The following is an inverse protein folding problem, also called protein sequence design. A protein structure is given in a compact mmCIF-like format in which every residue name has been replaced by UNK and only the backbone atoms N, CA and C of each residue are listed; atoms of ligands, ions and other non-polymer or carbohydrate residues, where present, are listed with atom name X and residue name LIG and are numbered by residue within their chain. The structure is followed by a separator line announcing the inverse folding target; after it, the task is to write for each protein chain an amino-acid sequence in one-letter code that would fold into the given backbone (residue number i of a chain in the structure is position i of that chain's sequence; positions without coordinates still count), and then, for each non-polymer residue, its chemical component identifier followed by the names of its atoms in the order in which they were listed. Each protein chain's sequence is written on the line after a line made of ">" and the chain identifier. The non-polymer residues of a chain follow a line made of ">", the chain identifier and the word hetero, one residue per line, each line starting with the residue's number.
data_IF_746094061094
#
_entry.id   IF_746094061094
#
_cell.length_a   1.000
_cell.length_b   1.000
_cell.length_c   1.000
_cell.angle_alpha   90.00
_cell.angle_beta   90.00
_cell.angle_gamma   90.00
#
_symmetry.space_group_name_H-M   'P 1'
#
loop_
_entity.id
_entity.type
_entity.pdbx_description
1 polymer ?
#
# COMPACT_ATOMS: atom_id res chain seq x y z
N UNK A 1 18.32 -1.53 14.03
CA UNK A 1 17.58 -0.76 12.92
C UNK A 1 16.42 -1.46 12.31
N UNK A 2 17.14 -2.60 11.33
CA UNK A 2 16.46 -3.18 10.74
C UNK A 2 15.03 -4.12 11.53
N UNK A 3 15.60 -4.65 12.31
CA UNK A 3 14.65 -5.34 13.55
C UNK A 3 13.35 -4.04 14.33
N UNK A 4 14.05 -3.39 14.45
CA UNK A 4 12.98 -2.54 15.05
C UNK A 4 12.25 -1.99 13.96
N UNK A 5 12.30 -1.91 12.53
CA UNK A 5 11.38 -1.12 11.88
C UNK A 5 10.87 -2.37 11.12
N UNK A 6 11.45 -2.99 10.70
CA UNK A 6 10.65 -4.23 9.74
C UNK A 6 10.47 -5.48 10.44
N UNK A 7 10.30 -5.85 11.79
CA UNK A 7 9.95 -6.75 13.12
C UNK A 7 9.28 -5.97 14.04
N UNK A 8 9.25 -4.69 13.87
CA UNK A 8 8.49 -4.32 15.25
C UNK A 8 8.99 -4.66 16.18
N UNK A 9 10.16 -4.48 17.03
CA UNK A 9 10.27 -5.01 18.01
C UNK A 9 10.72 -3.96 18.86
N UNK A 10 10.42 -3.83 20.08
CA UNK A 10 10.91 -2.31 20.97
C UNK A 10 12.01 -2.33 21.58
N UNK A 11 12.30 -1.35 21.37
CA UNK A 11 13.88 -1.01 22.19
C UNK A 11 14.23 -2.10 23.16
N UNK A 12 13.38 -2.32 24.50
CA UNK A 12 13.72 -3.09 25.69
C UNK A 12 14.22 -4.50 24.94
N UNK A 13 12.98 -4.78 24.09
CA UNK A 13 12.72 -5.90 23.30
C UNK A 13 14.88 -6.41 22.35
N UNK A 14 15.12 -5.15 22.26
CA UNK A 14 16.46 -5.43 21.31
C UNK A 14 17.55 -5.22 22.16
N UNK A 15 17.38 -4.41 23.49
CA UNK A 15 18.40 -4.39 24.58
C UNK A 15 18.84 -5.79 24.80
N UNK A 16 17.72 -6.58 25.51
CA UNK A 16 17.64 -8.07 25.68
C UNK A 16 18.07 -8.69 24.65
N UNK A 17 17.47 -8.75 23.65
CA UNK A 17 18.51 -9.58 22.49
C UNK A 17 20.26 -9.66 21.95
N UNK A 18 20.52 -7.74 21.91
CA UNK A 18 21.93 -7.95 21.70
C UNK A 18 22.81 -7.87 23.39
N UNK A 19 22.17 -8.41 24.94
CA UNK A 19 22.28 -8.82 25.60
C UNK A 19 22.77 -10.38 25.53
N UNK A 20 21.54 -10.97 25.11
CA UNK A 20 21.45 -12.51 25.30
C UNK A 20 22.55 -13.06 23.92
N UNK A 21 22.12 -12.57 22.91
CA UNK A 21 23.04 -13.39 21.60
C UNK A 21 24.31 -12.76 21.54
N UNK A 22 24.41 -11.59 22.14
CA UNK A 22 26.14 -10.87 21.66
C UNK A 22 26.82 -10.59 23.13
N UNK A 23 26.45 -10.34 24.14
CA UNK A 23 27.06 -10.33 25.37
C UNK A 23 27.12 -8.60 25.56
N UNK A 24 26.21 -7.96 24.51
CA UNK A 24 26.73 -6.45 23.67
C UNK A 24 25.48 -5.39 24.97
N UNK A 25 26.02 -4.97 26.09
CA UNK A 25 24.94 -4.01 26.39
C UNK A 25 24.99 -2.81 25.93
N UNK A 26 23.23 -2.36 25.50
CA UNK A 26 22.65 -1.40 24.65
C UNK A 26 21.82 -0.85 24.96
N UNK A 27 21.70 -0.09 25.58
CA UNK A 27 20.41 0.93 26.32
C UNK A 27 19.79 1.18 25.44
N UNK A 28 18.22 1.26 25.98
CA UNK A 28 17.41 2.15 24.82
C UNK A 28 17.18 3.13 24.21
N UNK A 29 17.94 4.38 25.36
CA UNK A 29 18.22 5.79 24.85
C UNK A 29 19.36 5.59 23.75
N UNK A 30 20.24 4.45 23.67
CA UNK A 30 21.43 4.33 22.52
C UNK A 30 20.56 3.91 21.45
N UNK A 31 19.86 3.05 21.49
CA UNK A 31 19.13 2.20 20.39
C UNK A 31 18.10 3.13 19.80
N UNK A 32 17.31 4.35 20.25
CA UNK A 32 16.64 5.37 19.64
C UNK A 32 17.42 6.70 19.45
N UNK A 33 18.82 6.90 19.99
CA UNK A 33 19.50 7.72 19.32
C UNK A 33 19.93 6.96 18.12
N UNK A 34 20.08 5.84 17.84
CA UNK A 34 20.86 5.01 16.39
C UNK A 34 19.51 5.27 15.53
N UNK A 35 18.18 5.15 15.95
CA UNK A 35 16.70 5.68 14.94
C UNK A 35 17.10 6.91 14.55
N UNK A 36 17.35 7.75 15.26
CA UNK A 36 16.91 9.11 14.95
C UNK A 36 18.24 9.53 14.09
N UNK A 37 19.53 9.49 14.26
CA UNK A 37 21.32 9.52 13.87
C UNK A 37 20.30 8.62 12.09
N UNK A 38 20.13 7.84 12.00
CA UNK A 38 19.78 7.02 11.11
C UNK A 38 18.78 7.43 9.89
N UNK A 39 17.24 7.54 10.70
CA UNK A 39 16.35 8.79 9.82
C UNK A 39 16.89 10.44 9.49
N UNK A 40 17.60 11.02 10.18
CA UNK A 40 18.15 11.72 9.75
C UNK A 40 19.26 11.58 8.14
N UNK A 41 20.50 10.30 8.59
CA UNK A 41 21.10 10.87 7.38
C UNK A 41 20.09 10.36 6.12
N UNK A 42 18.97 9.54 5.90
CA UNK A 42 18.01 8.74 5.27
C UNK A 42 16.82 10.46 4.72
N UNK A 43 16.34 11.53 5.45
CA UNK A 43 15.57 12.22 4.95
C UNK A 43 16.11 12.81 3.65
N UNK A 44 17.03 12.97 3.14
CA UNK A 44 17.00 13.08 1.51
C UNK A 44 16.35 12.01 0.93
N UNK A 45 16.81 10.68 1.02
CA UNK A 45 16.18 9.35 0.46
C UNK A 45 14.07 9.85 0.42
N UNK A 46 14.07 9.81 1.64
CA UNK A 46 12.44 9.81 2.17
C UNK A 46 11.75 11.59 0.93
N UNK A 47 12.58 12.75 1.14
CA UNK A 47 12.26 13.70 0.19
C UNK A 47 12.07 13.21 -1.04
N UNK A 48 12.86 12.43 -1.72
CA UNK A 48 13.13 12.34 -2.97
C UNK A 48 12.24 10.82 -3.58
N UNK A 49 11.79 9.77 -2.39
CA UNK A 49 10.35 9.30 -2.49
C UNK A 49 9.59 9.74 -2.54
N UNK A 50 8.66 11.28 -1.60
CA UNK A 50 8.03 11.94 -1.76
C UNK A 50 7.69 12.94 -3.19
N UNK A 51 8.90 13.37 -3.78
CA UNK A 51 8.82 13.85 -5.04
C UNK A 51 8.47 12.81 -6.04
N UNK A 52 8.98 12.12 -6.28
CA UNK A 52 8.52 10.86 -6.88
C UNK A 52 6.85 10.44 -7.07
N UNK A 53 6.50 10.09 -5.81
CA UNK A 53 4.91 10.09 -5.31
C UNK A 53 4.28 11.34 -6.25
N UNK A 54 4.73 12.46 -5.36
CA UNK A 54 4.23 13.60 -6.07
C UNK A 54 4.54 14.31 -7.97
N UNK A 55 5.19 13.36 -8.76
CA UNK A 55 5.43 13.15 -9.96
C UNK A 55 5.10 12.39 -11.02
N UNK A 56 4.09 11.56 -10.06
CA UNK A 56 3.60 10.37 -10.49
C UNK A 56 2.93 10.23 -11.02
N UNK A 57 1.89 9.41 -11.91
CA UNK A 57 0.20 9.59 -12.77
C UNK A 57 -0.54 9.05 -11.49
N UNK A 58 -0.21 8.79 -10.14
CA UNK A 58 -1.11 8.49 -9.42
C UNK A 58 -0.93 8.31 -8.20
N UNK A 59 -1.73 8.91 -7.40
CA UNK A 59 -1.53 9.13 -6.03
C UNK A 59 -2.09 8.33 -4.89
N UNK A 60 -1.78 7.39 -3.84
CA UNK A 60 -2.83 6.83 -3.01
C UNK A 60 -2.88 7.38 -1.52
N UNK A 61 -3.76 8.20 -0.76
CA UNK A 61 -3.64 8.34 0.17
C UNK A 61 -4.81 7.90 0.87
N UNK A 62 -4.38 8.24 2.65
CA UNK A 62 -5.55 7.31 3.92
C UNK A 62 -4.46 7.84 4.76
N UNK A 63 -5.34 8.04 5.90
CA UNK A 63 -4.52 8.69 7.06
C UNK A 63 -5.27 7.22 8.63
N UNK A 64 -4.53 7.40 9.48
CA UNK A 64 -4.83 6.69 10.60
C UNK A 64 -4.58 7.62 11.98
N UNK A 65 -5.48 7.49 13.43
CA UNK A 65 -4.91 8.10 13.98
C UNK A 65 -3.81 7.46 14.99
N UNK A 66 -3.71 8.15 16.15
CA UNK A 66 -2.10 7.67 16.50
C UNK A 66 -2.38 8.55 18.13
N UNK A 67 -2.57 7.56 18.88
CA UNK A 67 -1.84 7.91 20.83
C UNK A 67 -0.71 8.25 20.99
N UNK A 68 0.18 9.67 21.16
CA UNK A 68 1.12 9.97 21.57
C UNK A 68 1.24 10.08 23.15
N UNK A 69 2.23 10.50 23.65
CA UNK A 69 2.46 10.17 24.59
C UNK A 69 1.82 11.80 25.63
N UNK A 70 1.90 12.57 24.42
CA UNK A 70 1.11 13.81 24.95
C UNK A 70 0.45 14.26 23.51
N UNK A 71 -0.90 13.44 24.05
CA UNK A 71 -2.28 13.63 22.93
C UNK A 71 -2.35 12.93 22.04
N UNK A 72 -3.04 13.76 20.97
CA UNK A 72 -3.40 12.64 19.39
C UNK A 72 -2.58 13.74 18.37
N UNK A 73 -2.53 12.40 16.83
CA UNK A 73 -2.01 12.65 15.65
C UNK A 73 -2.83 12.22 14.72
N UNK A 74 -2.02 12.07 13.95
CA UNK A 74 -2.99 11.01 13.01
C UNK A 74 -1.49 11.39 11.94
N UNK A 75 -1.44 9.89 11.30
CA UNK A 75 -0.37 9.35 10.31
C UNK A 75 -1.14 9.34 9.33
N UNK A 76 -0.38 10.08 8.25
CA UNK A 76 -1.24 9.89 6.66
C UNK A 76 -0.05 9.22 5.91
N UNK A 77 -0.68 8.60 4.90
CA UNK A 77 0.65 7.33 3.87
C UNK A 77 -0.05 7.92 2.51
N UNK A 78 1.02 8.07 2.04
CA UNK A 78 1.00 8.58 0.45
C UNK A 78 1.64 7.81 -0.28
N UNK A 79 1.15 6.79 -0.57
CA UNK A 79 1.76 6.05 -2.07
C UNK A 79 1.21 6.06 -3.75
N UNK A 80 2.45 5.34 -4.22
CA UNK A 80 1.88 4.80 -5.71
C UNK A 80 2.48 3.61 -5.41
N UNK A 81 2.42 3.01 -6.96
CA UNK A 81 2.78 1.14 -7.32
C UNK A 81 3.89 0.82 -6.99
N UNK A 82 5.16 1.93 -6.47
CA UNK A 82 6.68 1.86 -6.00
C UNK A 82 7.20 2.25 -4.51
N UNK A 83 6.83 3.39 -4.52
CA UNK A 83 6.63 4.48 -3.43
C UNK A 83 5.81 4.63 -2.54
N UNK A 84 6.18 4.56 -0.84
CA UNK A 84 5.61 5.01 -0.33
C UNK A 84 6.11 5.77 1.25
N UNK A 85 5.07 6.97 1.37
CA UNK A 85 6.13 7.50 2.31
C UNK A 85 4.69 7.97 3.51
N UNK A 86 5.02 7.91 4.80
CA UNK A 86 4.13 8.09 5.89
C UNK A 86 4.68 9.59 6.47
N UNK A 87 3.95 10.57 6.78
CA UNK A 87 3.80 11.71 7.48
C UNK A 87 2.88 11.98 8.80
N UNK A 88 3.34 12.46 9.84
CA UNK A 88 2.72 12.96 11.18
C UNK A 88 2.06 14.02 11.04
N UNK A 89 0.88 14.19 11.09
CA UNK A 89 0.24 15.58 11.43
C UNK A 89 -0.47 15.64 12.88
N UNK A 90 -1.13 16.55 13.50
CA UNK A 90 -1.82 17.17 14.55
C UNK A 90 -2.64 16.88 14.55
N UNK A 91 -3.43 16.95 13.09
CA UNK A 91 -4.85 17.38 12.85
C UNK A 91 -4.80 16.33 12.12
N UNK A 92 -6.14 15.77 11.87
CA UNK A 92 -7.08 15.22 10.24
C UNK A 92 -7.58 15.82 9.20
N UNK A 93 -6.96 17.36 9.45
CA UNK A 93 -7.36 18.41 8.55
C UNK A 93 -6.15 18.02 6.90
N UNK A 94 -6.68 17.70 5.63
CA UNK A 94 -5.98 17.90 4.98
C UNK A 94 -5.74 19.10 3.80
N UNK A 95 -6.06 19.90 4.85
CA UNK A 95 -5.50 21.58 4.15
C UNK A 95 -4.12 21.32 3.92
N UNK A 96 -3.32 20.78 4.60
CA UNK A 96 -1.70 20.48 3.87
C UNK A 96 -1.18 20.15 2.60
N UNK A 97 -2.68 18.80 2.16
CA UNK A 97 -2.51 18.60 0.77
C UNK A 97 -2.95 19.24 -0.31
N UNK A 98 -3.95 20.28 0.54
CA UNK A 98 -4.07 21.24 -1.07
C UNK A 98 -2.61 22.37 -1.64
N UNK A 99 -1.72 22.31 -0.56
CA UNK A 99 -0.52 23.03 -1.13
C UNK A 99 0.36 22.04 -1.57
N UNK A 100 0.58 20.89 -1.28
CA UNK A 100 1.11 19.72 -1.65
C UNK A 100 1.27 19.27 -3.12
N UNK A 101 -0.43 19.46 -3.29
CA UNK A 101 -0.97 18.96 -4.76
C UNK A 101 -0.93 19.96 -5.47
N UNK A 102 -0.88 20.74 -4.90
CA UNK A 102 -1.01 22.57 -6.10
C UNK A 102 -0.36 21.81 -7.57
N UNK A 103 0.79 21.30 -7.52
CA UNK A 103 0.92 20.99 -9.50
C UNK A 103 0.76 19.60 -9.87
N UNK A 104 -0.11 19.49 -8.84
CA UNK A 104 -0.14 17.34 -9.06
C UNK A 104 -0.87 17.29 -10.38
N UNK A 105 -0.09 16.59 -11.32
CA UNK A 105 -1.26 16.21 -12.57
C UNK A 105 -1.83 14.62 -12.66
N UNK A 106 -2.03 14.02 -11.62
CA UNK A 106 -1.88 12.69 -11.68
C UNK A 106 -3.58 12.57 -11.05
N UNK A 107 -3.60 11.44 -11.04
CA UNK A 107 -5.13 10.58 -9.89
C UNK A 107 -5.21 10.55 -8.46
N UNK A 108 -5.60 10.90 -7.52
CA UNK A 108 -5.68 10.68 -6.16
C UNK A 108 -6.93 9.68 -5.93
N UNK A 109 -6.19 8.51 -5.57
CA UNK A 109 -6.82 7.59 -5.22
C UNK A 109 -7.31 7.57 -3.73
N UNK A 110 -8.57 7.52 -3.44
CA UNK A 110 -8.58 7.52 -1.62
C UNK A 110 -9.96 6.85 -1.14
N UNK A 111 -10.14 7.26 0.30
CA UNK A 111 -11.86 6.58 0.75
C UNK A 111 -12.78 7.46 0.65
N UNK A 112 -13.49 7.67 1.36
CA UNK A 112 -14.43 8.68 0.88
C UNK A 112 -14.96 9.64 2.20
N UNK A 113 -13.39 10.02 2.82
CA UNK A 113 -12.96 11.12 3.59
C UNK A 113 -12.93 12.41 2.92
N UNK A 114 -14.55 13.00 3.51
CA UNK A 114 -14.28 14.45 3.39
C UNK A 114 -13.29 15.39 2.89
N UNK A 115 -12.48 15.32 3.46
CA UNK A 115 -11.10 16.32 3.75
C UNK A 115 -10.00 16.09 2.05
N UNK A 116 -10.47 14.92 1.72
CA UNK A 116 -9.88 14.72 0.42
C UNK A 116 -11.08 15.62 -0.50
N UNK A 117 -12.11 16.18 -0.76
CA UNK A 117 -12.81 16.34 -2.03
C UNK A 117 -12.64 17.80 -2.63
N UNK A 118 -11.87 18.58 -1.95
CA UNK A 118 -11.52 20.01 -2.17
C UNK A 118 -10.46 19.97 -2.72
N UNK A 119 -9.63 18.64 -2.83
CA UNK A 119 -8.37 18.45 -3.39
C UNK A 119 -8.39 18.88 -4.51
N UNK A 120 -7.69 20.17 -5.80
CA UNK A 120 -7.79 20.45 -6.64
C UNK A 120 -7.02 18.97 -7.78
N UNK A 121 -7.54 18.24 -7.84
CA UNK A 121 -6.76 17.25 -8.61
C UNK A 121 -8.02 16.38 -8.99
N UNK A 122 -7.78 15.26 -10.11
CA UNK A 122 -8.91 14.09 -10.31
C UNK A 122 -9.07 13.59 -9.46
N UNK A 123 -10.16 12.70 -8.90
CA UNK A 123 -10.08 11.89 -7.98
C UNK A 123 -10.76 10.09 -8.24
N UNK A 124 -10.12 9.30 -8.03
CA UNK A 124 -10.79 7.95 -8.16
C UNK A 124 -10.99 7.51 -6.17
N UNK A 125 -12.32 7.42 -5.95
CA UNK A 125 -12.82 6.35 -4.48
C UNK A 125 -12.87 5.51 -4.53
N UNK A 126 -12.00 4.85 -3.52
CA UNK A 126 -11.89 3.35 -2.89
C UNK A 126 -13.19 2.56 -3.51
N UNK A 127 -13.36 1.65 -4.46
CA UNK A 127 -14.89 1.43 -4.51
C UNK A 127 -15.09 0.37 -3.57
N UNK A 128 -14.11 -0.54 -2.99
CA UNK A 128 -13.90 -1.54 -2.23
C UNK A 128 -14.97 -1.16 -0.93
N UNK A 129 -14.26 -0.18 -0.23
CA UNK A 129 -15.04 0.89 1.07
C UNK A 129 -16.81 1.09 0.46
N UNK A 130 -16.67 1.30 -0.78
CA UNK A 130 -18.35 1.39 -1.33
C UNK A 130 -19.24 0.21 -1.12
N UNK A 131 -18.67 -0.98 -1.85
CA UNK A 131 -18.81 -2.62 -2.09
C UNK A 131 -19.48 -2.85 -0.55
N UNK A 132 -18.56 -2.70 0.27
CA UNK A 132 -18.92 -3.23 1.97
C UNK A 132 -19.53 -2.39 2.34
N UNK A 133 -19.99 -0.90 2.16
CA UNK A 133 -21.13 -0.35 2.84
C UNK A 133 -22.45 -1.11 2.23
N UNK A 134 -22.45 -1.23 1.18
CA UNK A 134 -23.82 -1.43 0.26
C UNK A 134 -23.99 -2.97 0.65
N UNK A 135 -22.92 -3.89 0.73
CA UNK A 135 -23.21 -5.04 1.07
C UNK A 135 -23.68 -5.24 3.29
N UNK A 136 -22.92 -4.52 3.79
CA UNK A 136 -23.93 -3.96 4.99
C UNK A 136 -25.24 -3.56 5.18
N UNK A 137 -25.14 -2.95 4.20
CA UNK A 137 -26.80 -2.09 4.08
C UNK A 137 -27.80 -3.26 3.71
N UNK A 138 -27.47 -3.81 2.63
CA UNK A 138 -28.23 -5.05 2.23
C UNK A 138 -28.05 -5.96 3.36
N UNK A 139 -27.17 -6.90 3.74
CA UNK A 139 -27.43 -7.51 5.05
C UNK A 139 -28.21 -6.94 6.37
N UNK A 140 -28.34 -5.72 6.56
CA UNK A 140 -29.19 -4.72 7.49
C UNK A 140 -30.67 -5.02 7.03
N UNK A 141 -30.62 -4.83 5.41
CA UNK A 141 -32.23 -4.38 5.24
C UNK A 141 -32.65 -5.66 3.96
N UNK A 142 -32.99 -6.96 4.48
CA UNK A 142 -32.03 -7.76 3.33
C UNK A 142 -34.21 -8.17 2.21
N UNK A 143 -34.81 -7.28 2.38
CA UNK A 143 -36.71 -7.40 1.88
C UNK A 143 -36.57 -5.92 1.20
N UNK A 144 -35.66 -4.87 0.93
CA UNK A 144 -35.15 -3.83 0.69
C UNK A 144 -35.25 -3.58 -1.17
N UNK A 145 -36.03 -3.52 -1.69
CA UNK A 145 -35.82 -4.18 -3.32
C UNK A 145 -35.33 -3.01 -4.25
N UNK A 146 -35.47 -1.93 -3.20
CA UNK A 146 -34.63 -0.64 -4.14
C UNK A 146 -33.42 -0.59 -3.67
N UNK A 147 -32.99 -0.97 -2.54
CA UNK A 147 -31.59 -0.83 -2.22
C UNK A 147 -30.79 -2.53 -3.05
N UNK A 148 -32.01 -3.71 -3.35
CA UNK A 148 -31.36 -4.96 -3.99
C UNK A 148 -31.15 -4.08 -5.80
N UNK A 149 -32.32 -3.43 -6.01
CA UNK A 149 -31.86 -3.13 -7.28
C UNK A 149 -30.65 -2.35 -8.22
N UNK A 150 -30.28 -1.14 -6.90
CA UNK A 150 -29.17 -0.57 -7.26
C UNK A 150 -28.00 -1.22 -6.72
N UNK A 151 -27.80 -2.13 -5.85
CA UNK A 151 -26.67 -3.14 -5.30
C UNK A 151 -26.09 -3.91 -6.59
N UNK A 152 -27.21 -4.46 -7.55
CA UNK A 152 -27.35 -5.51 -8.50
C UNK A 152 -27.07 -4.80 -10.04
N UNK A 153 -27.51 -4.10 -9.80
CA UNK A 153 -27.24 -2.91 -10.83
C UNK A 153 -25.50 -2.18 -11.35
N UNK A 154 -25.29 -1.57 -9.96
CA UNK A 154 -23.91 -1.53 -9.77
C UNK A 154 -23.19 -2.13 -9.41
N UNK A 155 -23.12 -3.79 -9.20
CA UNK A 155 -22.51 -4.84 -9.25
C UNK A 155 -22.06 -5.30 -10.68
N UNK A 156 -23.38 -5.45 -11.50
CA UNK A 156 -23.54 -5.71 -13.00
C UNK A 156 -22.40 -4.96 -13.79
N UNK A 157 -22.35 -3.68 -13.63
CA UNK A 157 -21.92 -2.62 -14.22
C UNK A 157 -20.38 -3.13 -13.88
N UNK A 158 -19.47 -3.07 -12.99
CA UNK A 158 -18.55 -3.03 -11.97
C UNK A 158 -17.80 -4.45 -12.62
N UNK A 159 -18.67 -5.50 -12.32
CA UNK A 159 -18.25 -7.02 -12.80
C UNK A 159 -17.76 -6.71 -14.38
N UNK A 160 -18.36 -6.32 -15.26
CA UNK A 160 -18.12 -5.79 -16.84
C UNK A 160 -16.82 -5.34 -16.97
N UNK A 161 -16.36 -4.21 -16.41
CA UNK A 161 -15.82 -3.45 -16.25
C UNK A 161 -14.10 -4.03 -15.88
N UNK A 162 -14.70 -4.65 -14.25
CA UNK A 162 -13.21 -5.70 -14.15
C UNK A 162 -13.30 -6.72 -14.86
N UNK A 163 -13.72 -7.53 -15.95
CA UNK A 163 -13.34 -8.53 -16.63
C UNK A 163 -12.68 -7.86 -17.69
N UNK A 164 -12.67 -6.74 -17.62
CA UNK A 164 -11.95 -5.59 -18.92
C UNK A 164 -10.50 -5.53 -18.46
N UNK A 165 -10.64 -4.67 -16.75
CA UNK A 165 -9.22 -4.49 -16.83
C UNK A 165 -8.25 -6.40 -16.11
N UNK A 166 -8.86 -7.04 -16.03
CA UNK A 166 -8.37 -8.53 -15.82
C UNK A 166 -7.62 -8.83 -17.33
N UNK A 167 -8.40 -9.02 -18.61
CA UNK A 167 -7.86 -9.08 -19.56
C UNK A 167 -7.08 -8.09 -20.32
N UNK A 168 -7.29 -6.84 -19.68
CA UNK A 168 -6.22 -6.01 -20.39
C UNK A 168 -5.66 -4.88 -19.68
N UNK A 169 -5.38 -4.89 -18.71
CA UNK A 169 -5.28 -4.20 -17.55
C UNK A 169 -5.83 -2.76 -17.43
N UNK A 170 -5.24 -2.03 -16.37
CA UNK A 170 -5.64 -0.56 -16.05
C UNK A 170 -4.94 0.00 -17.65
N UNK A 171 -5.79 -0.09 -18.90
CA UNK A 171 -5.74 0.72 -20.00
C UNK A 171 -6.73 1.67 -20.21
N UNK A 172 -6.59 2.97 -20.60
CA UNK A 172 -7.89 3.97 -20.91
C UNK A 172 -8.62 3.08 -22.33
N UNK A 173 -7.41 3.45 -23.27
CA UNK A 173 -7.78 2.84 -24.41
C UNK A 173 -8.85 1.96 -24.27
N UNK A 174 -9.03 0.40 -23.59
CA UNK A 174 -9.96 -0.65 -23.16
C UNK A 174 -10.81 -0.30 -22.42
N UNK A 175 -10.79 0.55 -21.37
CA UNK A 175 -11.92 0.84 -20.41
C UNK A 175 -13.08 1.95 -20.87
N UNK A 176 -12.59 2.84 -21.72
CA UNK A 176 -13.05 4.01 -22.24
C UNK A 176 -14.34 3.63 -22.74
N UNK A 177 -14.28 2.43 -23.30
CA UNK A 177 -15.24 1.69 -23.87
C UNK A 177 -17.00 1.74 -23.07
N UNK A 178 -17.05 1.66 -21.77
CA UNK A 178 -17.62 1.34 -20.78
C UNK A 178 -18.06 2.23 -20.34
N UNK A 179 -17.62 4.17 -20.50
CA UNK A 179 -17.93 5.57 -20.38
C UNK A 179 -20.07 5.67 -20.29
N UNK A 180 -19.67 5.08 -21.48
CA UNK A 180 -21.43 4.89 -22.25
C UNK A 180 -22.78 4.26 -21.20
N UNK A 181 -22.27 2.69 -20.44
CA UNK A 181 -22.45 1.64 -19.21
C UNK A 181 -22.21 3.01 -17.98
N UNK A 182 -21.32 3.24 -17.73
CA UNK A 182 -21.42 4.42 -16.74
C UNK A 182 -22.31 5.75 -16.38
N UNK A 183 -22.66 6.41 -17.72
CA UNK A 183 -23.03 7.25 -17.87
C UNK A 183 -25.04 6.80 -17.45
N UNK A 184 -25.18 5.81 -18.40
CA UNK A 184 -26.10 5.17 -18.25
C UNK A 184 -26.68 4.69 -17.04
N UNK A 185 -25.89 4.20 -16.37
CA UNK A 185 -26.12 3.66 -14.97
C UNK A 185 -26.34 5.32 -13.83
N UNK A 186 -26.18 5.79 -13.88
CA UNK A 186 -26.49 7.48 -13.25
C UNK A 186 -27.53 8.14 -13.88
N UNK A 187 -27.67 7.94 -14.99
CA UNK A 187 -28.85 8.70 -15.51
C UNK A 187 -30.42 8.04 -14.93
N UNK A 188 -30.01 6.20 -14.85
CA UNK A 188 -30.78 5.69 -13.96
C UNK A 188 -31.51 5.63 -12.73
N UNK A 189 -30.43 5.58 -12.02
CA UNK A 189 -30.35 5.84 -10.30
C UNK A 189 -30.74 7.19 -10.30
N UNK A 190 -30.54 8.07 -10.80
CA UNK A 190 -30.87 9.81 -10.99
C UNK A 190 -32.67 9.83 -10.99
N UNK A 191 -33.48 8.83 -11.84
CA UNK A 191 -34.85 9.01 -12.06
C UNK A 191 -35.22 8.10 -10.90
N UNK A 192 -34.42 7.33 -10.41
CA UNK A 192 -35.19 6.74 -9.23
C UNK A 192 -35.87 7.37 -8.13
N UNK A 193 -36.75 7.08 -7.46
CA UNK A 193 -37.05 7.74 -6.16
C UNK A 193 -37.25 7.00 -5.06
N UNK A 194 -36.31 6.50 -4.26
CA UNK A 194 -36.02 5.00 -3.21
C UNK A 194 -37.32 5.19 -1.78
N UNK A 195 -37.69 4.39 -2.33
CA UNK A 195 -38.69 4.46 -0.57
C UNK A 195 -38.16 4.61 1.00
N UNK A 196 -36.99 3.62 0.94
CA UNK A 196 -36.39 3.47 1.88
C UNK A 196 -35.04 4.69 2.45
N UNK A 197 -35.14 4.98 3.57
CA UNK A 197 -33.88 6.08 3.95
C UNK A 197 -32.89 5.55 3.40
N UNK A 198 -32.06 4.05 3.82
CA UNK A 198 -30.95 3.30 3.67
C UNK A 198 -30.75 3.03 1.79
N UNK A 199 -31.85 3.03 1.53
CA UNK A 199 -31.85 2.84 -0.47
C UNK A 199 -31.63 4.28 -0.96
N UNK A 200 -32.18 5.87 -0.12
CA UNK A 200 -32.32 7.10 -0.54
C UNK A 200 -30.92 7.22 0.01
N UNK A 201 -30.12 6.67 1.10
CA UNK A 201 -28.60 7.42 1.32
C UNK A 201 -27.75 7.20 0.40
N UNK A 202 -27.77 5.66 0.24
CA UNK A 202 -26.68 5.13 -0.75
C UNK A 202 -26.73 5.82 -2.88
N UNK A 203 -28.12 6.28 -2.99
CA UNK A 203 -28.24 7.22 -4.26
C UNK A 203 -27.57 7.90 -3.89
N UNK A 204 -27.92 8.79 -2.54
CA UNK A 204 -27.21 10.33 -2.68
C UNK A 204 -25.78 10.05 -2.95
N UNK A 205 -25.07 9.18 -1.88
CA UNK A 205 -23.62 8.72 -1.89
C UNK A 205 -23.15 8.49 -3.12
N UNK A 206 -24.10 7.93 -3.98
CA UNK A 206 -23.14 7.63 -5.16
C UNK A 206 -23.46 9.08 -6.01
N UNK A 207 -24.68 9.56 -6.39
CA UNK A 207 -25.05 11.12 -7.04
C UNK A 207 -24.03 12.57 -6.81
N UNK A 208 -23.42 12.15 -5.08
CA UNK A 208 -22.92 13.21 -4.68
C UNK A 208 -21.22 12.79 -5.00
N UNK A 209 -20.55 12.17 -5.98
CA UNK A 209 -19.52 12.16 -6.42
C UNK A 209 -19.16 11.28 -7.71
N UNK A 210 -20.07 11.27 -8.88
CA UNK A 210 -20.08 10.35 -10.09
C UNK A 210 -18.74 10.64 -10.23
N UNK A 211 -18.18 11.54 -10.93
CA UNK A 211 -16.89 12.01 -11.67
C UNK A 211 -16.11 10.86 -10.66
N UNK A 212 -16.12 10.68 -9.46
CA UNK A 212 -14.88 10.18 -8.86
C UNK A 212 -15.03 9.11 -8.31
N UNK A 213 -16.29 7.89 -8.93
CA UNK A 213 -16.23 6.80 -8.93
C UNK A 213 -15.48 6.04 -9.73
N UNK A 214 -15.66 6.44 -10.86
CA UNK A 214 -15.14 5.63 -12.41
C UNK A 214 -14.34 6.60 -13.40
N UNK A 215 -13.30 7.27 -12.48
CA UNK A 215 -12.54 7.92 -12.79
C UNK A 215 -11.30 6.87 -13.61
N UNK A 216 -10.88 6.09 -12.92
CA UNK A 216 -9.93 4.77 -13.37
C UNK A 216 -9.95 4.42 -14.71
N UNK A 217 -11.16 4.55 -15.44
CA UNK A 217 -11.88 4.55 -16.81
C UNK A 217 -11.43 5.37 -17.80
N UNK A 218 -10.94 6.31 -17.41
CA UNK A 218 -10.07 7.37 -17.86
C UNK A 218 -9.08 7.70 -18.31
N UNK A 219 -7.97 7.17 -17.15
CA UNK A 219 -6.88 7.19 -17.00
C UNK A 219 -6.16 6.07 -16.73
N UNK A 220 -4.73 5.83 -17.54
CA UNK A 220 -4.21 4.89 -16.98
C UNK A 220 -3.21 4.19 -15.83
N UNK A 221 -3.15 3.30 -15.80
CA UNK A 221 -2.49 2.68 -14.41
C UNK A 221 -3.34 3.23 -13.10
N UNK A 222 -4.30 3.87 -12.54
CA UNK A 222 -5.23 4.34 -11.62
C UNK A 222 -6.16 3.38 -11.79
N UNK A 223 -6.17 3.16 -10.06
CA UNK A 223 -6.73 1.49 -9.59
C UNK A 223 -7.90 1.92 -9.12
N UNK A 224 -9.07 1.09 -9.26
CA UNK A 224 -10.36 1.24 -8.81
C UNK A 224 -10.64 1.49 -7.28
N UNK A 225 -9.34 0.86 -7.03
CA UNK A 225 -9.58 0.25 -5.24
C UNK A 225 -8.01 0.95 -4.35
N UNK A 226 -7.67 1.25 -3.27
CA UNK A 226 -6.75 1.51 -2.74
C UNK A 226 -6.30 0.57 -1.68
N UNK A 227 -6.12 -0.76 -2.50
CA UNK A 227 -5.22 -1.98 -1.89
C UNK A 227 -3.70 -1.18 -1.32
N UNK A 228 -3.11 -0.45 -2.60
CA UNK A 228 -1.73 -0.11 -1.91
C UNK A 228 -1.57 0.59 -0.66
N UNK A 229 -2.66 1.57 -0.41
CA UNK A 229 -2.39 1.52 0.65
C UNK A 229 -2.97 1.19 2.02
N UNK A 230 -3.90 0.22 1.64
CA UNK A 230 -4.20 -0.99 2.94
C UNK A 230 -3.61 -1.42 3.31
N UNK A 231 -2.31 -1.86 2.09
CA UNK A 231 -1.13 -2.76 2.61
C UNK A 231 -0.47 -2.21 3.94
N UNK A 232 0.48 -0.80 3.55
CA UNK A 232 1.04 0.26 3.80
C UNK A 232 0.16 0.88 5.23
N UNK A 233 -1.17 1.03 5.24
CA UNK A 233 -1.46 1.56 6.65
C UNK A 233 -1.39 0.25 7.71
N UNK A 234 -1.56 -1.06 7.34
CA UNK A 234 -1.29 -2.10 7.83
C UNK A 234 -0.18 -2.13 8.75
N UNK A 235 0.75 -1.46 8.01
CA UNK A 235 2.09 -2.01 8.69
C UNK A 235 2.68 -1.14 10.28
N UNK A 236 1.94 0.69 9.80
CA UNK A 236 1.81 1.41 10.92
C UNK A 236 0.77 0.49 11.82
N UNK A 237 -0.12 0.30 11.73
CA UNK A 237 -1.53 -0.17 12.38
C UNK A 237 -0.89 -0.99 13.72
N UNK A 238 -0.01 -2.52 13.22
CA UNK A 238 0.47 -2.77 13.79
C UNK A 238 1.24 -2.44 14.37
N UNK A 239 2.38 -1.46 14.45
CA UNK A 239 3.79 -0.66 15.27
C UNK A 239 2.37 0.04 16.24
N UNK A 240 1.40 1.03 15.89
CA UNK A 240 0.70 1.58 16.71
C UNK A 240 0.37 0.67 17.43
N UNK A 241 -0.40 -0.27 17.28
CA UNK A 241 -1.15 -1.23 18.58
C UNK A 241 -0.05 -1.27 19.72
N UNK A 242 1.52 -1.83 18.92
CA UNK A 242 2.44 -2.39 20.14
C UNK A 242 2.81 -0.75 21.11
N UNK A 243 2.97 0.89 20.47
CA UNK A 243 3.56 1.73 21.15
C UNK A 243 2.35 2.70 21.45
N UNK A 244 0.96 2.48 21.64
CA UNK A 244 0.02 3.46 22.13
C UNK A 244 0.35 4.15 23.32
N UNK A 245 0.48 5.34 23.26
CA UNK A 245 0.59 6.34 24.49
C UNK A 245 2.01 6.15 24.96
N UNK A 246 3.00 5.90 24.42
CA UNK A 246 4.15 5.67 24.96
C UNK A 246 5.50 6.77 23.49
N UNK A 247 5.15 6.66 22.54
CA UNK A 247 5.73 7.77 21.42
C UNK A 247 5.63 9.01 21.88
N UNK A 248 6.74 9.57 21.54
CA UNK A 248 6.80 11.21 21.73
C UNK A 248 6.84 11.33 19.92
N UNK A 249 6.33 12.74 19.24
CA UNK A 249 5.90 13.08 18.01
C UNK A 249 7.35 12.81 17.24
N UNK A 250 8.22 13.54 17.95
CA UNK A 250 10.06 13.68 16.77
C UNK A 250 10.20 12.07 16.98
N UNK A 251 9.63 11.04 18.09
CA UNK A 251 10.25 9.82 18.00
C UNK A 251 9.14 9.39 16.94
N UNK A 252 8.18 9.23 16.62
CA UNK A 252 6.87 9.24 15.42
C UNK A 252 7.87 9.33 14.25
N UNK A 253 8.12 10.92 14.07
CA UNK A 253 8.24 11.16 12.68
C UNK A 253 9.97 10.58 11.95
N UNK A 254 10.75 10.27 13.04
CA UNK A 254 12.18 9.72 12.90
C UNK A 254 11.74 7.83 12.30
N UNK A 255 11.05 7.73 13.18
CA UNK A 255 10.20 6.30 12.41
C UNK A 255 9.59 6.12 11.34
N UNK A 256 8.58 7.12 11.26
CA UNK A 256 8.00 7.12 9.97
C UNK A 256 8.78 7.33 8.71
N UNK A 257 10.13 7.87 8.95
CA UNK A 257 11.25 7.93 7.96
C UNK A 257 11.69 6.57 7.39
N UNK A 258 12.16 6.20 8.36
CA UNK A 258 12.81 4.39 8.23
C UNK A 258 11.47 3.65 7.49
N UNK A 259 10.27 3.32 8.02
CA UNK A 259 9.31 2.90 7.83
C UNK A 259 9.18 3.76 6.37
N UNK A 260 9.16 4.52 5.69
CA UNK A 260 8.23 5.21 4.69
C UNK A 260 9.71 4.01 3.40
N UNK A 261 10.87 4.26 3.98
CA UNK A 261 12.33 3.49 3.25
C UNK A 261 12.03 1.84 3.11
N UNK A 262 11.65 0.99 3.89
CA UNK A 262 11.04 0.25 4.29
C UNK A 262 10.34 -0.92 3.37
N UNK A 263 9.40 0.54 3.63
CA UNK A 263 8.10 -0.14 2.83
C UNK A 263 8.22 0.34 0.84
N UNK A 264 9.15 1.37 0.62
CA UNK A 264 9.37 1.11 -0.69
C UNK A 264 10.28 0.10 -1.03
N UNK A 265 11.31 -0.05 -0.01
CA UNK A 265 11.86 -1.46 -0.68
C UNK A 265 11.57 -3.02 -0.74
N UNK A 266 9.97 -3.13 0.29
CA UNK A 266 9.35 -4.33 -0.07
C UNK A 266 8.65 -4.12 -1.72
N UNK A 267 8.34 -2.97 -2.17
CA UNK A 267 7.20 -2.25 -3.38
C UNK A 267 8.23 -3.02 -3.82
N UNK A 268 9.81 -2.34 -4.06
CA UNK A 268 10.57 -2.74 -5.06
C UNK A 268 10.85 -4.29 -4.62
N UNK A 269 10.69 -5.18 -3.91
CA UNK A 269 11.45 -6.57 -4.04
C UNK A 269 12.75 -6.18 -3.25
N UNK A 270 13.20 -5.61 -3.04
CA UNK A 270 14.68 -5.22 -2.47
C UNK A 270 14.48 -5.47 -0.79
N UNK A 271 15.89 -6.13 -0.52
CA UNK A 271 16.23 -6.61 1.11
C UNK A 271 16.71 -4.95 1.71
N UNK A 272 15.78 -4.00 2.49
CA UNK A 272 16.12 -3.33 3.34
C UNK A 272 17.14 -3.23 4.30
N UNK A 273 17.55 -4.31 4.76
CA UNK A 273 18.94 -4.53 5.46
C UNK A 273 20.19 -4.75 4.68
N UNK A 274 20.04 -4.92 3.79
CA UNK A 274 20.96 -4.67 2.10
C UNK A 274 20.81 -3.33 1.88
N UNK A 275 20.50 -2.73 1.93
CA UNK A 275 20.32 -1.36 1.64
C UNK A 275 20.74 -0.22 2.62
N UNK A 276 20.14 -1.07 4.09
CA UNK A 276 20.82 0.05 5.00
C UNK A 276 22.44 0.07 5.10
N UNK A 277 23.02 -1.73 4.80
CA UNK A 277 24.04 -1.89 4.97
C UNK A 277 24.76 -1.05 4.07
N UNK A 278 24.35 -1.01 3.11
CA UNK A 278 25.36 -0.28 1.55
C UNK A 278 25.67 1.04 1.90
N UNK A 279 24.58 2.25 3.16
CA UNK A 279 24.64 3.46 3.64
C UNK A 279 24.81 4.25 1.70
N UNK A 280 23.83 3.55 0.84
CA UNK A 280 23.36 4.63 -0.28
C UNK A 280 22.30 5.14 -0.24
N UNK A 281 22.03 6.25 -0.68
CA UNK A 281 21.09 7.46 -0.77
C UNK A 281 19.92 7.20 -1.43
N UNK A 282 20.23 6.96 -2.33
CA UNK A 282 18.82 6.00 -3.97
C UNK A 282 18.76 4.96 -3.33
N UNK A 283 17.70 4.76 -3.60
CA UNK A 283 17.26 3.19 -3.35
C UNK A 283 17.15 2.80 -5.45
N UNK A 284 16.87 3.72 -5.79
CA UNK A 284 17.34 3.31 -7.20
C UNK A 284 18.41 2.70 -7.92
N UNK A 285 19.49 3.98 -7.31
CA UNK A 285 20.68 3.32 -7.61
C UNK A 285 21.36 2.12 -7.07
N UNK A 286 20.74 1.77 -5.93
CA UNK A 286 20.86 0.47 -4.86
C UNK A 286 20.17 -0.42 -6.08
N UNK A 287 19.18 -0.43 -6.77
CA UNK A 287 18.20 -1.47 -7.15
C UNK A 287 19.37 -2.38 -8.66
N UNK A 288 19.79 -0.85 -9.09
CA UNK A 288 20.57 -0.38 -10.42
C UNK A 288 22.33 -1.42 -10.43
N UNK A 289 22.51 -1.32 -9.12
CA UNK A 289 24.00 -1.71 -8.70
C UNK A 289 23.92 -3.20 -8.48
N UNK A 290 22.24 -3.87 -7.64
CA UNK A 290 22.21 -5.17 -7.42
C UNK A 290 21.98 -6.05 -8.63
N UNK A 291 21.78 -5.64 -9.75
CA UNK A 291 21.87 -6.46 -11.02
C UNK A 291 22.61 -7.17 -11.48
N UNK A 292 23.98 -6.32 -11.28
CA UNK A 292 25.40 -6.56 -11.53
C UNK A 292 25.89 -7.62 -10.37
N UNK A 293 25.66 -7.93 -9.03
CA UNK A 293 26.30 -8.93 -8.18
C UNK A 293 25.11 -9.52 -7.73
N UNK A 294 24.99 -11.13 -8.64
CA UNK A 294 24.60 -12.33 -7.77
C UNK A 294 25.56 -13.30 -7.57
N UNK A 295 26.23 -13.40 -6.50
CA UNK A 295 26.46 -14.46 -5.66
C UNK A 295 26.46 -14.23 -4.32
N UNK A 296 25.81 -15.35 -3.81
CA UNK A 296 25.70 -15.80 -2.52
C UNK A 296 26.59 -16.32 -2.15
N UNK A 297 27.44 -16.87 -1.16
CA UNK A 297 28.72 -17.42 -0.49
C UNK A 297 27.31 -18.34 0.40
N UNK A 298 26.85 -19.22 0.49
CA UNK A 298 26.14 -20.27 1.54
C UNK A 298 26.98 -19.98 2.80
N UNK A 299 25.95 -19.82 3.89
CA UNK A 299 26.54 -20.16 5.69
C UNK A 299 26.36 -21.52 5.08
N UNK A 300 27.26 -22.63 5.32
CA UNK A 300 27.06 -23.59 6.00
C UNK A 300 26.72 -23.75 7.08
N UNK A 301 24.77 -24.31 6.62
CA UNK A 301 23.98 -24.36 7.71
C UNK A 301 23.81 -25.88 8.43
N UNK A 302 24.39 -26.70 7.75
CA UNK A 302 24.67 -27.89 8.11
C UNK A 302 25.90 -28.78 8.53
N UNK A 303 26.06 -29.78 9.35
CA UNK A 303 27.21 -29.96 9.60
C UNK A 303 28.09 -31.21 8.36
N UNK A 304 29.14 -31.28 8.54
CA UNK A 304 29.54 -32.17 6.91
C UNK A 304 29.14 -33.47 7.47
N UNK A 305 28.56 -33.94 6.24
CA UNK A 305 27.74 -35.13 6.08
C UNK A 305 26.26 -35.25 6.65
N UNK A 306 25.76 -34.34 6.98
CA UNK A 306 24.09 -34.06 7.27
C UNK A 306 23.80 -33.32 6.06
N UNK A 307 22.68 -34.11 5.51
CA UNK A 307 21.92 -33.51 4.45
C UNK A 307 20.17 -33.35 4.77
N UNK A 308 19.77 -32.14 4.71
CA UNK A 308 18.15 -32.07 5.09
C UNK A 308 17.49 -33.32 4.33
N UNK A 309 16.61 -33.80 4.70
CA UNK A 309 15.40 -34.47 3.49
C UNK A 309 15.11 -33.62 2.18
N UNK A 310 14.15 -31.96 2.76
CA UNK A 310 14.08 -31.66 2.02
C UNK A 310 15.05 -31.07 1.02
N UNK A 311 16.28 -30.47 1.67
CA UNK A 311 17.50 -30.49 0.51
C UNK A 311 17.45 -31.35 -0.34
N UNK A 312 17.88 -32.99 -0.38
CA UNK A 312 17.68 -33.68 -1.46
C UNK A 312 16.65 -33.55 -2.60
N UNK A 313 15.44 -33.09 -2.19
CA UNK A 313 14.77 -32.53 -3.25
C UNK A 313 14.60 -31.66 -3.95
N UNK A 314 15.62 -30.46 -3.64
CA UNK A 314 16.37 -29.31 -4.02
C UNK A 314 17.09 -29.43 -4.98
N UNK A 315 17.70 -30.47 -5.04
CA UNK A 315 18.73 -30.75 -5.91
C UNK A 315 18.60 -31.96 -7.06
N UNK A 316 17.65 -32.42 -7.10
CA UNK A 316 16.71 -33.48 -7.97
C UNK A 316 16.25 -32.52 -9.01
N UNK A 317 15.52 -31.45 -8.91
CA UNK A 317 14.65 -30.65 -9.85
C UNK A 317 16.04 -30.08 -10.32
N UNK A 318 17.26 -29.94 -10.14
CA UNK A 318 18.01 -29.01 -10.66
C UNK A 318 18.97 -29.64 -11.36
N UNK A 319 18.83 -30.74 -11.07
CA UNK A 319 19.64 -31.81 -11.73
C UNK A 319 18.82 -31.85 -13.11
N UNK A 320 17.62 -32.47 -12.89
CA UNK A 320 16.65 -32.79 -14.41
C UNK A 320 16.36 -31.73 -15.57
N UNK A 321 17.26 -30.23 -15.33
CA UNK A 321 16.78 -29.38 -15.95
C UNK A 321 17.13 -29.09 -17.29
N UNK A 322 18.62 -29.68 -17.29
CA UNK A 322 19.28 -29.38 -18.40
C UNK A 322 19.95 -30.47 -19.57
N UNK A 323 19.57 -30.54 -20.14
CA UNK A 323 19.49 -31.65 -21.74
C UNK A 323 18.39 -31.71 -22.65
N UNK A 324 18.32 -31.00 -23.83
CA UNK A 324 18.49 -30.96 -24.58
C UNK A 324 17.03 -32.35 -25.64
N UNK A 325 15.95 -31.56 -26.53
CA UNK A 325 15.50 -31.91 -27.77
C UNK A 325 15.57 -33.15 -28.45
N UNK A 326 15.10 -33.77 -28.77
CA UNK A 326 15.27 -34.70 -29.96
C UNK A 326 15.22 -36.22 -29.91
N UNK A 327 14.64 -37.27 -30.15
CA UNK A 327 13.18 -36.96 -31.09
C UNK A 327 12.44 -38.44 -31.01
N UNK A 328 11.35 -38.45 -31.36
CA UNK A 328 10.51 -39.12 -30.63
C UNK A 328 10.61 -40.47 -32.14
N UNK A 329 10.79 -41.69 -31.55
CA UNK A 329 10.44 -43.08 -32.55
C UNK A 329 9.35 -43.52 -32.75
N UNK A 330 8.53 -43.38 -33.31
CA UNK A 330 6.65 -44.44 -34.24
C UNK A 330 7.04 -45.50 -33.71
N UNK A 331 5.98 -45.74 -33.31
CA UNK A 331 5.14 -47.21 -33.48
C UNK A 331 6.11 -48.79 -32.82
N UNK A 332 5.49 -49.24 -31.80
CA UNK A 332 4.57 -50.37 -31.80
C UNK A 332 3.47 -50.58 -30.97
#
# INVERSE_FOLDING_TARGET
>A
MYEHVAHQLSAGSLEKMFLDLFGLNISDPEILMFKSLMARFYRPTYKALLAKILAGPVLHADETYVKLRTGKGYVWVLANMEEVVFMNRPTREAEFLQEMLREFQGVLVSDFYVGYDSLPCPQQKCLIHLIRDMNQDLLNNPFDEDLQSFTKQFGALLRSILATVDEHGLKRRHLERHAGEVEKFFRVLSDQCPRSDTARAIRDRLLKCPDKLFTFIQYDSVPWNNNNEENAIKQFAYYRERTVGTMKEAGLDDYLVLLSIYQTCRYKGISFLKFLLSRERSIDKFCETKRMRRRYRGIELYPKGFTPVQARVRDRDKKTGSGRTGPIPEDQ
#
